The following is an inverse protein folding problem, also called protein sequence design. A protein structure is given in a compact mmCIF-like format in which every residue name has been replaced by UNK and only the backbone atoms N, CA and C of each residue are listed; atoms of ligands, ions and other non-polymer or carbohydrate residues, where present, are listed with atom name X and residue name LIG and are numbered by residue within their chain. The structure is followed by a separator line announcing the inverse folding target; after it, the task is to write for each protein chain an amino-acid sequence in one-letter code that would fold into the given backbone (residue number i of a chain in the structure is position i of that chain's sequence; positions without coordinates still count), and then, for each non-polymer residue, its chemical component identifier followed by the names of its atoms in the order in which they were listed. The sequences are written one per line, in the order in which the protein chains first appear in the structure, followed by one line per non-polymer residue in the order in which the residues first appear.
data_IF_592359930916
#
_entry.id   IF_592359930916
#
_cell.length_a   1.000
_cell.length_b   1.000
_cell.length_c   1.000
_cell.angle_alpha   90.00
_cell.angle_beta   90.00
_cell.angle_gamma   90.00
#
_symmetry.space_group_name_H-M   'P 1'
#
loop_
_entity.id
_entity.type
_entity.pdbx_description
1 polymer ?
#
# COMPACT_ATOMS: atom_id res chain seq x y z
N UNK A 1 70.41 13.00 1.84
CA UNK A 1 69.64 13.78 1.89
C UNK A 1 68.97 12.97 0.36
N UNK A 2 67.86 11.84 0.80
CA UNK A 2 67.55 11.11 -0.44
C UNK A 2 65.90 12.00 -0.66
N UNK A 3 65.83 12.37 -1.62
CA UNK A 3 64.46 13.02 -2.13
C UNK A 3 63.65 11.85 -2.76
N UNK A 4 62.39 11.31 -1.91
CA UNK A 4 61.18 10.68 -2.16
C UNK A 4 60.52 11.24 -3.08
N UNK A 5 60.38 10.81 -4.31
CA UNK A 5 59.84 11.62 -5.52
C UNK A 5 58.24 10.19 -5.57
N UNK A 6 57.48 11.39 -5.43
CA UNK A 6 56.02 10.88 -5.30
C UNK A 6 55.55 10.53 -6.46
N UNK A 7 55.38 9.88 -7.36
CA UNK A 7 54.40 9.11 -8.35
C UNK A 7 53.28 9.80 -8.34
N UNK A 8 52.21 10.71 -8.32
CA UNK A 8 50.93 10.76 -8.73
C UNK A 8 50.41 10.01 -9.55
N UNK A 9 50.15 8.99 -9.61
CA UNK A 9 49.55 8.16 -10.87
C UNK A 9 47.54 8.75 -10.80
N UNK A 10 47.49 9.45 -11.49
CA UNK A 10 46.33 10.08 -12.05
C UNK A 10 45.85 8.91 -12.74
N UNK A 11 45.12 7.89 -11.68
CA UNK A 11 43.82 7.13 -12.77
C UNK A 11 43.12 8.09 -13.63
N UNK A 12 43.20 7.96 -14.90
CA UNK A 12 42.16 8.89 -16.05
C UNK A 12 41.22 7.50 -16.03
N UNK A 13 40.41 7.09 -15.45
CA UNK A 13 38.71 6.93 -15.82
C UNK A 13 38.16 7.43 -17.26
N UNK A 14 38.94 6.80 -18.41
CA UNK A 14 38.01 7.43 -19.41
C UNK A 14 36.72 6.38 -19.05
N UNK A 15 35.86 7.04 -18.96
CA UNK A 15 34.56 6.44 -19.29
C UNK A 15 34.44 6.83 -20.91
N UNK A 16 34.37 5.69 -21.36
CA UNK A 16 33.86 5.65 -23.09
C UNK A 16 32.27 5.62 -22.69
N UNK A 17 32.41 7.17 -22.99
CA UNK A 17 30.59 7.54 -22.66
C UNK A 17 30.23 6.78 -24.45
N UNK A 18 29.88 6.08 -24.61
CA UNK A 18 29.34 5.68 -25.83
C UNK A 18 28.24 6.75 -26.13
N UNK A 19 28.31 7.28 -26.74
CA UNK A 19 27.52 8.68 -27.47
C UNK A 19 26.14 7.79 -27.56
N UNK A 20 25.49 7.92 -27.02
CA UNK A 20 24.07 7.47 -27.05
C UNK A 20 23.37 8.45 -28.11
N UNK A 21 22.43 8.08 -29.33
CA UNK A 21 22.41 8.86 -30.45
C UNK A 21 21.11 9.53 -29.73
N UNK A 22 20.38 10.83 -30.27
CA UNK A 22 19.22 11.21 -29.69
C UNK A 22 18.45 10.46 -30.13
N UNK A 23 17.06 10.04 -28.82
CA UNK A 23 15.56 9.17 -29.46
C UNK A 23 14.86 10.54 -29.77
N UNK A 24 13.97 10.13 -31.09
CA UNK A 24 13.18 10.82 -31.67
C UNK A 24 12.01 10.90 -30.94
N UNK A 25 11.51 11.80 -30.57
CA UNK A 25 9.94 11.52 -30.29
C UNK A 25 8.41 11.46 -30.92
N UNK A 26 8.89 9.99 -32.06
CA UNK A 26 8.44 9.74 -32.74
C UNK A 26 6.70 8.51 -32.35
N UNK A 27 6.13 7.52 -33.33
CA UNK A 27 5.07 7.02 -32.76
C UNK A 27 6.23 5.20 -32.83
N UNK A 28 7.67 5.28 -33.41
CA UNK A 28 8.30 4.20 -33.56
C UNK A 28 8.66 4.00 -31.85
N UNK A 29 9.61 4.85 -31.18
CA UNK A 29 10.07 4.87 -30.11
C UNK A 29 8.95 4.83 -28.80
N UNK A 30 7.87 5.98 -28.67
CA UNK A 30 7.10 6.29 -28.21
C UNK A 30 5.65 5.67 -28.92
N UNK A 31 5.06 4.45 -29.14
CA UNK A 31 3.89 4.21 -29.57
C UNK A 31 2.57 5.14 -28.85
N UNK A 32 2.48 5.38 -27.73
CA UNK A 32 1.08 6.19 -27.26
C UNK A 32 1.36 7.23 -27.26
N UNK A 33 0.29 7.94 -28.42
CA UNK A 33 -0.02 9.79 -28.91
C UNK A 33 -0.25 10.45 -27.77
N UNK A 34 -0.74 10.17 -26.86
CA UNK A 34 -1.03 10.83 -25.71
C UNK A 34 0.22 11.05 -24.54
N UNK A 35 1.14 9.86 -24.49
CA UNK A 35 2.70 9.70 -23.61
C UNK A 35 3.11 10.68 -24.81
N UNK A 36 3.43 10.82 -26.14
CA UNK A 36 4.06 11.26 -27.08
C UNK A 36 3.98 12.63 -26.33
N UNK A 37 3.05 13.31 -26.63
CA UNK A 37 1.85 14.43 -26.33
C UNK A 37 2.38 15.00 -25.39
N UNK A 38 2.40 14.78 -24.32
CA UNK A 38 3.26 14.80 -22.69
C UNK A 38 4.70 14.91 -22.93
N UNK A 39 5.40 14.25 -23.67
CA UNK A 39 7.10 14.29 -23.81
C UNK A 39 7.03 15.67 -24.87
N UNK A 40 6.40 16.24 -25.49
CA UNK A 40 6.53 17.21 -26.57
C UNK A 40 6.37 18.62 -25.86
N UNK A 41 5.60 18.65 -24.70
CA UNK A 41 5.07 19.48 -24.03
C UNK A 41 6.01 19.75 -22.28
N UNK A 42 7.26 18.82 -22.59
CA UNK A 42 8.17 19.46 -21.50
C UNK A 42 9.21 19.86 -22.38
N UNK A 43 10.25 20.81 -21.51
CA UNK A 43 11.14 21.60 -22.14
C UNK A 43 11.84 20.54 -22.24
N UNK A 44 12.24 19.51 -21.98
CA UNK A 44 13.89 18.56 -22.94
C UNK A 44 13.08 17.60 -23.97
N UNK A 45 11.57 17.47 -24.50
CA UNK A 45 11.49 16.81 -25.42
C UNK A 45 10.45 17.99 -26.41
N UNK A 46 10.76 19.38 -26.35
CA UNK A 46 10.05 20.50 -27.23
C UNK A 46 10.90 20.82 -28.61
N UNK A 47 11.73 19.97 -29.17
CA UNK A 47 12.35 19.78 -30.85
C UNK A 47 12.30 18.57 -30.92
N UNK A 48 11.10 17.49 -30.12
CA UNK A 48 11.04 16.78 -31.02
C UNK A 48 12.01 15.70 -30.48
N UNK A 49 12.89 15.73 -29.69
CA UNK A 49 14.30 14.85 -29.66
C UNK A 49 14.35 15.08 -28.29
N UNK A 50 15.06 13.47 -27.63
CA UNK A 50 15.53 13.38 -26.22
C UNK A 50 17.08 13.67 -26.68
N UNK A 51 17.86 14.15 -25.81
CA UNK A 51 19.28 13.50 -25.66
C UNK A 51 19.74 13.29 -24.56
N UNK A 52 20.88 12.42 -24.75
CA UNK A 52 21.18 11.52 -23.35
C UNK A 52 21.28 12.35 -22.26
N UNK A 53 21.70 13.87 -21.86
CA UNK A 53 21.89 14.52 -21.11
C UNK A 53 20.28 15.09 -20.49
N UNK A 54 19.67 15.03 -21.42
CA UNK A 54 17.82 15.38 -21.18
C UNK A 54 17.21 14.03 -20.48
N UNK A 55 17.73 13.13 -20.61
CA UNK A 55 17.22 11.64 -20.48
C UNK A 55 17.57 11.45 -19.15
N UNK A 56 18.83 11.89 -18.86
CA UNK A 56 19.71 11.44 -17.55
C UNK A 56 19.23 12.74 -16.58
N UNK A 57 18.43 13.70 -16.53
CA UNK A 57 18.17 14.96 -16.16
C UNK A 57 16.60 13.98 -15.64
N UNK A 58 15.84 13.46 -16.24
CA UNK A 58 14.44 12.98 -15.65
C UNK A 58 14.39 12.16 -14.71
N UNK A 59 14.22 12.69 -13.51
CA UNK A 59 14.03 11.49 -12.10
C UNK A 59 12.82 11.82 -11.94
N UNK A 60 12.09 12.56 -12.45
CA UNK A 60 10.77 12.05 -11.74
C UNK A 60 9.82 12.49 -13.46
N UNK A 61 8.91 11.77 -13.23
CA UNK A 61 7.44 11.62 -14.59
C UNK A 61 6.05 11.32 -13.61
N UNK A 62 5.90 12.74 -14.31
CA UNK A 62 4.07 12.50 -13.75
C UNK A 62 2.82 12.47 -15.17
N UNK A 63 2.28 11.22 -14.87
CA UNK A 63 1.62 10.82 -15.99
C UNK A 63 0.08 10.31 -16.09
N UNK A 64 -0.12 11.19 -14.89
CA UNK A 64 -2.00 10.90 -14.57
C UNK A 64 -2.64 11.38 -15.33
N UNK A 65 -3.79 10.70 -14.91
CA UNK A 65 -5.51 11.06 -15.77
C UNK A 65 -5.30 11.12 -17.05
N UNK A 66 -4.15 10.72 -18.02
CA UNK A 66 -3.68 11.55 -19.37
C UNK A 66 -4.54 10.06 -20.26
N UNK A 67 -5.58 9.06 -19.82
CA UNK A 67 -6.02 8.20 -20.58
C UNK A 67 -4.69 7.19 -21.91
N UNK A 68 -3.37 7.49 -21.15
CA UNK A 68 -2.51 6.32 -21.54
C UNK A 68 -2.60 5.12 -21.46
N UNK A 69 -2.66 4.83 -23.02
CA UNK A 69 -2.43 3.52 -22.84
C UNK A 69 -1.39 2.24 -23.10
N UNK A 70 -0.32 3.22 -23.26
CA UNK A 70 0.93 2.60 -23.11
C UNK A 70 2.17 3.07 -22.97
N UNK A 71 2.95 3.12 -21.99
CA UNK A 71 4.41 3.75 -21.50
C UNK A 71 5.33 3.26 -22.57
N UNK A 72 5.32 2.64 -23.41
CA UNK A 72 6.47 2.08 -23.89
C UNK A 72 7.52 3.08 -24.36
N UNK A 73 8.73 3.24 -24.00
CA UNK A 73 9.58 4.66 -24.46
C UNK A 73 10.28 5.20 -23.23
N UNK A 74 9.34 4.26 -22.18
CA UNK A 74 10.12 4.62 -20.68
C UNK A 74 11.25 4.35 -20.40
N UNK A 75 11.35 2.87 -21.13
CA UNK A 75 12.76 2.36 -20.74
C UNK A 75 13.86 3.24 -20.75
N UNK A 76 13.68 4.45 -22.09
CA UNK A 76 15.05 5.31 -22.15
C UNK A 76 15.31 5.93 -21.03
N UNK A 77 14.26 6.41 -19.42
CA UNK A 77 14.57 7.21 -18.65
C UNK A 77 15.06 6.48 -16.99
N UNK A 78 16.23 6.13 -17.71
CA UNK A 78 17.02 4.77 -16.78
C UNK A 78 17.09 5.86 -15.40
N UNK A 79 17.02 7.34 -14.98
CA UNK A 79 17.60 7.69 -14.05
C UNK A 79 16.16 7.93 -13.10
N UNK A 80 14.91 7.63 -13.33
CA UNK A 80 13.69 8.27 -12.48
C UNK A 80 13.67 7.05 -11.72
N UNK A 81 14.09 7.37 -10.32
CA UNK A 81 13.16 7.39 -9.21
C UNK A 81 11.88 7.52 -8.95
N UNK A 82 10.98 8.18 -9.48
CA UNK A 82 9.83 8.82 -9.37
C UNK A 82 8.88 8.56 -10.34
N UNK A 83 8.01 6.97 -10.48
CA UNK A 83 7.10 7.66 -11.74
C UNK A 83 5.58 7.22 -11.37
N UNK A 84 4.67 8.52 -11.24
CA UNK A 84 3.32 8.69 -11.26
C UNK A 84 2.30 8.36 -12.62
N UNK A 85 1.99 7.28 -12.87
CA UNK A 85 1.24 7.05 -14.13
C UNK A 85 0.03 6.23 -13.42
N UNK A 86 -0.80 6.53 -12.50
CA UNK A 86 -2.06 6.08 -11.89
C UNK A 86 -3.26 7.06 -12.90
N UNK A 87 -4.28 6.03 -12.75
CA UNK A 87 -5.37 6.73 -13.54
C UNK A 87 -5.22 6.75 -15.14
N UNK A 88 -4.96 5.81 -15.63
CA UNK A 88 -4.45 5.20 -16.77
C UNK A 88 -5.58 4.47 -17.17
N UNK A 89 -5.40 3.97 -19.03
CA UNK A 89 -5.55 3.06 -19.35
C UNK A 89 -4.41 1.86 -20.30
N UNK A 90 -3.37 1.39 -19.04
CA UNK A 90 -2.18 0.71 -18.74
C UNK A 90 -2.58 -0.19 -18.78
N UNK A 91 -2.21 -1.51 -19.80
CA UNK A 91 -2.49 -2.98 -19.84
C UNK A 91 -1.10 -3.63 -19.28
N UNK A 92 0.00 -3.13 -19.82
CA UNK A 92 1.31 -3.72 -19.33
C UNK A 92 2.02 -2.32 -18.95
N UNK A 93 3.22 -2.84 -18.36
CA UNK A 93 4.27 -1.71 -17.46
C UNK A 93 5.12 -2.52 -17.38
N UNK A 94 6.71 -2.35 -18.54
CA UNK A 94 7.84 -2.51 -18.52
C UNK A 94 8.18 -1.86 -17.80
N UNK A 95 9.07 -1.92 -16.92
CA UNK A 95 10.29 -0.79 -16.08
C UNK A 95 11.54 -1.51 -15.61
N UNK A 96 11.78 -2.64 -16.29
CA UNK A 96 13.13 -3.62 -16.31
C UNK A 96 14.35 -2.41 -16.09
N UNK A 97 14.28 -1.51 -16.82
CA UNK A 97 15.56 -0.66 -17.65
C UNK A 97 15.76 0.48 -15.83
N UNK A 98 14.07 1.13 -15.46
CA UNK A 98 13.77 2.04 -14.47
C UNK A 98 14.79 1.64 -13.42
N UNK A 99 15.56 1.02 -12.92
CA UNK A 99 16.29 0.50 -12.06
C UNK A 99 16.06 1.40 -10.98
N UNK A 100 16.40 2.47 -11.10
CA UNK A 100 16.44 3.58 -9.99
C UNK A 100 14.90 4.04 -9.14
N UNK A 101 14.14 3.52 -9.54
CA UNK A 101 12.79 3.28 -9.15
C UNK A 101 12.81 3.11 -7.55
N UNK A 102 12.37 4.52 -6.69
CA UNK A 102 11.99 4.65 -5.35
C UNK A 102 10.70 4.29 -5.37
N UNK A 103 10.08 5.39 -5.93
CA UNK A 103 8.29 5.45 -5.60
C UNK A 103 7.76 5.20 -7.36
N UNK A 104 6.57 4.19 -7.05
CA UNK A 104 5.89 3.81 -8.26
C UNK A 104 4.59 3.57 -7.76
N UNK A 105 3.78 4.69 -8.49
CA UNK A 105 2.26 4.64 -8.35
C UNK A 105 1.87 4.54 -9.90
N UNK A 106 0.88 3.41 -9.60
CA UNK A 106 0.51 2.75 -11.11
C UNK A 106 -0.74 2.52 -10.75
N UNK A 107 -1.20 2.27 -9.05
CA UNK A 107 -2.96 2.52 -9.53
C UNK A 107 -3.91 3.18 -10.35
N UNK A 108 -5.21 2.46 -10.68
CA UNK A 108 -6.08 2.75 -11.11
C UNK A 108 -5.49 2.71 -12.72
N UNK A 109 -5.29 1.40 -13.30
CA UNK A 109 -4.95 1.10 -14.36
C UNK A 109 -5.56 -0.45 -14.94
N UNK A 110 -5.09 -1.18 -15.93
CA UNK A 110 -5.71 -2.29 -16.41
C UNK A 110 -4.60 -3.40 -16.29
N UNK A 111 -3.83 -3.39 -15.37
CA UNK A 111 -2.38 -4.35 -15.52
C UNK A 111 -3.02 -5.43 -14.85
N UNK A 112 -2.33 -6.52 -15.62
CA UNK A 112 -2.78 -7.96 -15.14
C UNK A 112 -1.71 -8.74 -14.33
N UNK A 113 -0.25 -8.05 -14.30
CA UNK A 113 1.03 -8.59 -14.04
C UNK A 113 1.93 -7.09 -13.61
N UNK A 114 2.59 -7.09 -13.15
CA UNK A 114 3.90 -6.32 -12.88
C UNK A 114 4.98 -6.71 -12.27
N UNK A 115 6.17 -6.86 -13.19
CA UNK A 115 7.58 -7.23 -12.86
C UNK A 115 8.08 -6.43 -12.22
N UNK A 116 8.43 -6.29 -10.90
CA UNK A 116 9.31 -5.75 -10.53
C UNK A 116 10.67 -5.97 -9.64
N UNK A 117 10.97 -6.84 -10.10
CA UNK A 117 12.26 -7.62 -9.81
C UNK A 117 13.37 -7.15 -10.06
N UNK A 118 13.43 -5.90 -11.16
CA UNK A 118 14.82 -5.02 -11.30
C UNK A 118 14.48 -3.54 -10.60
N UNK A 119 13.51 -3.20 -9.45
CA UNK A 119 13.17 -2.08 -9.14
C UNK A 119 13.56 -2.47 -8.29
N UNK A 120 14.46 -3.40 -7.36
CA UNK A 120 14.96 -3.15 -6.28
C UNK A 120 15.41 -2.22 -5.01
N UNK A 121 15.43 -0.79 -5.85
CA UNK A 121 15.36 0.80 -4.73
C UNK A 121 13.89 1.07 -3.99
N UNK A 122 12.71 0.22 -4.99
CA UNK A 122 11.65 0.68 -4.56
C UNK A 122 11.43 0.37 -3.04
N UNK A 123 10.74 2.05 -2.27
CA UNK A 123 10.14 1.73 -1.01
C UNK A 123 8.68 2.17 -1.02
N UNK A 124 8.23 2.92 -1.74
CA UNK A 124 6.53 2.71 -1.86
C UNK A 124 6.28 2.82 -3.36
N UNK A 125 5.33 1.29 -3.50
CA UNK A 125 4.34 0.64 -4.40
C UNK A 125 2.78 0.63 -4.23
N UNK A 126 2.31 1.56 -5.36
CA UNK A 126 0.72 1.63 -5.01
C UNK A 126 0.23 1.18 -6.64
N UNK A 127 0.03 0.16 -6.46
CA UNK A 127 -0.42 -0.72 -7.73
C UNK A 127 -2.55 -0.93 -7.49
N UNK A 128 -3.20 -0.37 -6.66
CA UNK A 128 -4.50 -1.13 -5.78
C UNK A 128 -4.96 -0.38 -7.59
N UNK A 129 -6.58 -0.90 -7.86
CA UNK A 129 -7.17 -0.64 -8.35
C UNK A 129 -7.01 -1.24 -10.21
N UNK A 130 -6.80 -2.84 -9.71
CA UNK A 130 -6.43 -3.32 -11.38
C UNK A 130 -6.69 -4.26 -11.37
N UNK A 131 -5.78 -5.70 -12.34
CA UNK A 131 -6.26 -6.93 -12.40
C UNK A 131 -5.03 -7.68 -12.42
N UNK A 132 -4.15 -7.48 -11.36
CA UNK A 132 -2.90 -8.11 -10.57
C UNK A 132 -3.46 -9.42 -10.46
N UNK A 133 -3.08 -10.57 -10.49
CA UNK A 133 -3.24 -12.22 -10.10
C UNK A 133 -2.08 -12.12 -9.06
N UNK A 134 -1.13 -12.19 -9.28
CA UNK A 134 0.35 -12.03 -8.61
C UNK A 134 1.40 -11.07 -8.65
N UNK A 135 1.85 -11.01 -7.68
CA UNK A 135 2.94 -10.23 -7.48
C UNK A 135 4.34 -10.64 -6.97
N UNK A 136 5.26 -10.47 -7.32
CA UNK A 136 6.38 -10.80 -6.36
C UNK A 136 7.35 -9.94 -6.28
N UNK A 137 7.51 -9.54 -4.72
CA UNK A 137 7.99 -8.84 -3.97
C UNK A 137 9.57 -9.20 -3.53
N UNK A 138 9.77 -10.52 -3.85
CA UNK A 138 11.25 -10.48 -3.39
C UNK A 138 12.16 -9.70 -3.42
N UNK A 139 12.88 -9.08 -4.64
CA UNK A 139 13.91 -8.37 -4.69
C UNK A 139 13.63 -7.07 -4.21
N UNK A 140 12.27 -6.43 -4.04
CA UNK A 140 12.43 -5.30 -3.61
C UNK A 140 12.33 -4.90 -1.65
N UNK A 141 13.71 -5.28 -1.28
CA UNK A 141 13.70 -5.42 0.11
C UNK A 141 13.48 -4.02 0.95
N UNK A 142 13.71 -3.14 0.24
CA UNK A 142 13.45 -1.73 1.07
C UNK A 142 11.89 -1.03 1.31
N UNK A 143 11.30 -1.82 0.85
CA UNK A 143 9.58 -1.48 0.38
C UNK A 143 9.39 -1.40 1.99
N UNK A 144 8.82 -0.05 2.06
CA UNK A 144 8.50 0.70 3.37
C UNK A 144 6.65 0.67 3.56
N UNK A 145 6.33 0.61 2.02
CA UNK A 145 4.97 1.33 2.29
C UNK A 145 4.29 0.67 0.53
N UNK A 146 3.03 -0.51 1.00
CA UNK A 146 2.64 -0.99 -0.10
C UNK A 146 1.07 -0.75 -0.11
N UNK A 147 0.40 -0.52 -1.39
CA UNK A 147 -0.87 -0.92 -1.46
C UNK A 147 -1.25 -1.64 -2.51
N UNK A 148 -1.60 -2.64 -2.90
CA UNK A 148 -2.08 -3.49 -3.76
C UNK A 148 -3.82 -4.11 -3.48
N UNK A 149 -4.36 -3.03 -2.92
CA UNK A 149 -5.91 -3.41 -2.42
C UNK A 149 -6.78 -3.45 -3.47
N UNK A 150 -8.17 -4.27 -4.16
CA UNK A 150 -8.77 -4.16 -5.21
C UNK A 150 -7.83 -4.41 -6.34
N UNK A 151 -7.56 -5.87 -6.42
CA UNK A 151 -6.66 -6.45 -7.10
C UNK A 151 -7.27 -8.18 -6.85
N UNK A 152 -6.87 -9.16 -7.51
CA UNK A 152 -7.22 -10.65 -7.66
C UNK A 152 -5.92 -12.04 -7.13
N UNK A 153 -5.18 -10.95 -6.15
CA UNK A 153 -4.38 -11.80 -5.54
C UNK A 153 -4.30 -12.91 -4.67
N UNK A 154 -4.48 -13.83 -4.93
CA UNK A 154 -4.74 -15.10 -3.89
C UNK A 154 -3.97 -15.73 -3.30
N UNK A 155 -2.52 -15.17 -2.71
CA UNK A 155 -1.38 -15.46 -2.33
C UNK A 155 -0.69 -13.81 -2.30
N UNK A 156 -0.07 -13.68 -1.21
CA UNK A 156 1.02 -12.44 -0.71
C UNK A 156 1.82 -12.73 0.00
N UNK A 157 3.23 -12.95 -0.52
CA UNK A 157 4.67 -12.96 0.10
C UNK A 157 5.27 -12.24 0.68
N UNK A 158 5.54 -11.52 1.63
CA UNK A 158 5.85 -10.43 2.47
C UNK A 158 7.09 -10.92 3.66
N UNK A 159 7.47 -11.87 3.31
CA UNK A 159 8.87 -12.51 4.03
C UNK A 159 10.01 -11.98 3.45
N UNK A 160 10.29 -10.98 2.36
CA UNK A 160 11.46 -10.35 2.27
C UNK A 160 11.47 -8.91 2.74
N UNK A 161 10.09 -8.44 2.77
CA UNK A 161 9.82 -6.93 2.93
C UNK A 161 9.81 -6.36 4.38
N UNK A 162 11.05 -6.51 4.72
CA UNK A 162 11.24 -6.61 6.48
C UNK A 162 11.00 -5.09 7.28
N UNK A 163 10.88 -4.30 6.33
CA UNK A 163 10.99 -2.85 6.84
C UNK A 163 9.44 -2.58 6.64
N UNK A 164 8.73 -2.76 5.62
CA UNK A 164 7.46 -2.35 5.61
C UNK A 164 6.50 -1.99 6.98
N UNK A 165 6.32 -1.43 6.99
CA UNK A 165 5.63 0.00 7.98
C UNK A 165 3.90 -0.06 7.64
N UNK A 166 3.63 -0.02 6.63
CA UNK A 166 2.50 -0.03 5.95
C UNK A 166 1.68 -0.73 4.95
N UNK A 167 0.90 -1.69 5.37
CA UNK A 167 0.36 -2.43 4.18
C UNK A 167 -1.57 -2.23 3.93
N UNK A 168 -1.60 -1.97 2.23
CA UNK A 168 -3.09 -2.15 2.24
C UNK A 168 -2.97 -3.41 1.36
N UNK A 169 -3.78 -4.39 1.52
CA UNK A 169 -4.25 -5.79 0.70
C UNK A 169 -5.45 -5.86 0.74
N UNK A 170 -6.51 -5.01 0.84
CA UNK A 170 -8.12 -5.27 0.99
C UNK A 170 -8.57 -5.12 -0.04
N UNK A 171 -9.34 -6.02 -0.23
CA UNK A 171 -10.29 -6.51 -1.39
C UNK A 171 -9.60 -7.47 -2.73
N UNK A 172 -9.32 -8.31 -1.77
CA UNK A 172 -8.30 -9.36 -3.12
C UNK A 172 -9.14 -10.95 -2.62
N UNK A 173 -8.46 -11.69 -2.70
CA UNK A 173 -8.76 -13.39 -2.97
C UNK A 173 -7.83 -13.86 -1.52
N UNK A 174 -6.99 -13.29 -0.85
CA UNK A 174 -5.81 -13.91 -0.09
C UNK A 174 -7.13 -14.91 1.18
N UNK A 175 -6.48 -15.89 1.27
CA UNK A 175 -6.72 -17.25 1.87
C UNK A 175 -6.23 -17.06 3.63
N UNK A 176 -4.89 -16.60 3.61
CA UNK A 176 -3.77 -16.31 4.63
C UNK A 176 -2.85 -15.27 4.45
N UNK A 177 -2.31 -15.08 5.37
CA UNK A 177 -0.79 -13.76 5.18
C UNK A 177 0.08 -14.01 6.73
N UNK A 178 1.22 -14.15 6.63
CA UNK A 178 2.07 -14.52 7.22
C UNK A 178 3.18 -13.01 7.10
N UNK A 179 3.01 -12.69 8.49
CA UNK A 179 3.85 -10.96 8.83
C UNK A 179 4.93 -11.20 9.43
N UNK A 180 5.64 -12.74 10.05
CA UNK A 180 6.12 -13.28 11.38
C UNK A 180 7.74 -12.03 10.77
N UNK A 181 8.09 -11.70 9.88
CA UNK A 181 9.32 -11.29 9.60
C UNK A 181 9.12 -9.72 9.25
N UNK A 182 7.90 -9.24 9.19
CA UNK A 182 7.59 -7.76 9.19
C UNK A 182 7.76 -7.29 10.37
N UNK A 183 8.93 -6.86 10.89
CA UNK A 183 8.67 -6.54 12.60
C UNK A 183 8.31 -5.09 12.61
N UNK A 184 8.66 -4.40 11.47
CA UNK A 184 8.48 -3.15 11.63
C UNK A 184 6.97 -2.11 11.02
N UNK A 185 5.88 -3.30 11.03
CA UNK A 185 4.59 -3.12 10.54
C UNK A 185 3.92 -2.68 11.75
N UNK A 186 3.39 -1.43 11.18
CA UNK A 186 2.59 -0.50 12.12
C UNK A 186 0.53 -0.44 11.72
N UNK A 187 0.52 -0.40 10.51
CA UNK A 187 -0.93 -0.60 9.92
C UNK A 187 -0.88 -1.72 9.04
N UNK A 188 -1.75 -2.18 8.91
CA UNK A 188 -2.25 -3.52 8.15
C UNK A 188 -3.69 -3.31 7.99
N UNK A 189 -4.01 -3.45 6.20
CA UNK A 189 -5.42 -3.39 6.11
C UNK A 189 -5.69 -4.73 5.06
N UNK A 190 -6.59 -5.73 5.77
CA UNK A 190 -6.64 -7.09 5.05
C UNK A 190 -8.19 -7.20 4.74
N UNK A 191 -8.93 -6.32 5.18
CA UNK A 191 -10.66 -6.16 4.45
C UNK A 191 -11.00 -6.45 3.49
N UNK A 192 -12.12 -7.48 3.27
CA UNK A 192 -12.38 -7.77 1.86
C UNK A 192 -11.56 -8.82 1.36
N UNK A 193 -10.83 -9.96 2.04
CA UNK A 193 -10.23 -10.92 1.73
C UNK A 193 -11.05 -12.07 2.12
N UNK A 194 -10.29 -13.25 2.37
CA UNK A 194 -11.24 -14.84 2.65
C UNK A 194 -10.32 -15.24 3.84
N UNK A 195 -9.72 -14.64 4.62
CA UNK A 195 -8.80 -15.24 6.00
C UNK A 195 -9.92 -15.51 6.97
N UNK A 196 -9.97 -16.83 7.45
CA UNK A 196 -10.56 -16.97 8.85
C UNK A 196 -9.95 -17.94 9.21
N UNK A 197 -10.96 -18.28 10.64
CA UNK A 197 -10.98 -19.90 11.29
C UNK A 197 -9.27 -20.16 11.70
N UNK A 198 -8.22 -20.85 11.38
CA UNK A 198 -6.93 -21.23 11.37
C UNK A 198 -5.99 -20.31 10.64
N UNK A 199 -6.52 -19.59 9.28
CA UNK A 199 -5.81 -18.87 8.76
C UNK A 199 -5.48 -17.80 9.37
N UNK A 200 -6.47 -16.78 10.37
CA UNK A 200 -7.03 -15.83 11.20
C UNK A 200 -6.21 -16.24 12.15
N UNK A 201 -6.11 -17.22 12.94
CA UNK A 201 -5.38 -17.46 14.12
C UNK A 201 -3.66 -17.49 13.70
N UNK A 202 -3.27 -17.95 12.33
CA UNK A 202 -1.92 -17.75 12.14
C UNK A 202 -1.70 -16.16 11.85
N UNK A 203 -2.44 -15.98 11.29
CA UNK A 203 -2.21 -14.31 11.10
C UNK A 203 -1.77 -13.65 11.86
N UNK A 204 -3.02 -13.85 13.07
CA UNK A 204 -2.76 -12.86 14.48
C UNK A 204 -1.78 -13.27 14.80
N UNK A 205 -1.12 -14.54 14.97
CA UNK A 205 0.40 -15.06 15.67
C UNK A 205 1.51 -14.30 15.43
N UNK A 206 0.94 -13.96 13.64
CA UNK A 206 2.10 -13.54 13.12
C UNK A 206 2.70 -11.87 13.44
N UNK A 207 1.77 -11.50 13.43
CA UNK A 207 1.41 -10.00 14.09
C UNK A 207 2.58 -9.45 14.90
N UNK A 208 3.24 -8.32 14.73
CA UNK A 208 4.68 -7.87 15.60
C UNK A 208 3.95 -7.21 16.87
N UNK A 209 5.13 -7.16 17.65
CA UNK A 209 3.96 -6.88 19.10
C UNK A 209 4.75 -5.14 18.89
N UNK A 210 3.84 -4.60 18.72
CA UNK A 210 3.57 -2.65 18.49
C UNK A 210 3.17 -2.25 19.71
N UNK A 211 3.45 -0.96 19.71
CA UNK A 211 2.72 -0.05 20.68
C UNK A 211 1.38 0.52 20.43
N UNK A 212 1.15 0.81 18.78
CA UNK A 212 -0.61 0.81 18.50
C UNK A 212 -0.71 0.68 17.10
N UNK A 213 -0.22 -0.68 17.30
CA UNK A 213 -0.74 -1.50 15.71
C UNK A 213 -2.11 -0.54 15.56
N UNK A 214 -2.71 -0.82 13.64
CA UNK A 214 -3.71 -0.93 13.49
C UNK A 214 -4.33 -1.70 12.11
N UNK A 215 -5.02 -2.50 12.80
CA UNK A 215 -5.78 -4.09 11.57
C UNK A 215 -6.82 -3.47 11.39
N UNK A 216 -6.91 -3.02 10.23
CA UNK A 216 -8.52 -3.09 9.58
C UNK A 216 -8.88 -4.65 8.89
N UNK A 217 -9.68 -5.03 9.63
CA UNK A 217 -9.81 -6.37 9.54
C UNK A 217 -11.35 -6.98 8.80
N UNK A 218 -12.00 -6.59 8.82
CA UNK A 218 -13.75 -6.71 8.61
C UNK A 218 -14.58 -5.17 7.44
N UNK A 219 -14.57 -5.43 6.37
CA UNK A 219 -15.38 -3.98 6.14
C UNK A 219 -16.64 -4.09 6.49
N UNK A 220 -17.49 -5.09 6.06
CA UNK A 220 -18.78 -4.84 6.23
C UNK A 220 -19.32 -6.60 6.65
N UNK A 221 -20.84 -7.13 6.54
CA UNK A 221 -21.00 -8.17 6.47
C UNK A 221 -21.11 -8.91 5.63
N UNK A 222 -20.42 -8.25 4.21
CA UNK A 222 -20.48 -9.01 2.78
C UNK A 222 -18.96 -9.27 2.63
N UNK A 223 -18.20 -9.13 4.11
CA UNK A 223 -16.74 -9.23 3.87
C UNK A 223 -16.64 -10.77 4.59
N UNK A 224 -15.98 -11.59 3.52
CA UNK A 224 -15.41 -13.20 4.03
C UNK A 224 -14.48 -13.08 4.68
N UNK A 225 -13.35 -12.25 5.55
CA UNK A 225 -13.03 -12.63 6.44
C UNK A 225 -14.00 -13.09 7.84
N UNK A 226 -13.23 -13.71 8.62
CA UNK A 226 -14.20 -13.81 10.18
C UNK A 226 -12.96 -13.48 11.44
N UNK A 227 -13.02 -12.86 11.87
CA UNK A 227 -12.34 -12.68 12.95
C UNK A 227 -12.90 -12.64 14.57
N UNK A 228 -12.64 -13.99 15.56
CA UNK A 228 -13.34 -13.53 17.07
C UNK A 228 -12.67 -13.09 17.89
N UNK A 229 -13.45 -12.94 18.96
CA UNK A 229 -12.98 -12.23 20.35
C UNK A 229 -11.38 -12.91 20.69
N UNK A 230 -11.81 -13.92 20.52
CA UNK A 230 -10.10 -14.47 21.45
C UNK A 230 -8.86 -14.14 20.47
N UNK A 231 -9.09 -13.79 18.96
CA UNK A 231 -8.26 -13.79 18.16
C UNK A 231 -8.06 -11.83 18.15
N UNK A 232 -9.14 -11.13 18.33
CA UNK A 232 -9.27 -9.78 18.71
C UNK A 232 -8.16 -9.61 19.92
N UNK A 233 -8.50 -10.67 21.16
CA UNK A 233 -8.01 -10.43 22.18
C UNK A 233 -6.53 -10.51 22.32
N UNK A 234 -6.09 -11.80 21.44
CA UNK A 234 -4.02 -11.90 21.05
C UNK A 234 -4.02 -10.90 20.39
N UNK A 235 -4.69 -10.36 19.04
CA UNK A 235 -3.92 -9.18 18.59
C UNK A 235 -4.09 -7.90 19.74
N UNK A 236 -4.97 -7.77 20.37
CA UNK A 236 -4.67 -6.55 21.40
C UNK A 236 -3.29 -6.75 22.68
N UNK A 237 -3.18 -7.74 23.07
CA UNK A 237 -2.02 -8.37 23.43
C UNK A 237 -1.07 -8.22 22.63
N UNK A 238 -0.96 -8.12 21.64
CA UNK A 238 0.34 -7.46 20.97
C UNK A 238 0.68 -6.61 20.35
N UNK A 239 -0.48 -5.62 21.14
CA UNK A 239 -0.58 -3.56 21.10
C UNK A 239 -1.61 -3.03 19.94
N UNK A 240 -2.20 -4.33 19.01
CA UNK A 240 -2.97 -4.17 18.03
C UNK A 240 -4.33 -4.09 18.36
N UNK A 241 -4.63 -2.12 17.63
CA UNK A 241 -6.04 -2.34 17.71
C UNK A 241 -6.92 -2.40 16.30
N UNK A 242 -7.74 -3.07 16.42
CA UNK A 242 -9.28 -3.85 15.58
C UNK A 242 -9.80 -3.18 15.22
N UNK A 243 -9.96 -2.71 13.67
CA UNK A 243 -10.72 -1.81 13.28
C UNK A 243 -11.93 -2.48 12.44
N UNK A 244 -13.26 -2.60 12.51
CA UNK A 244 -14.64 -2.88 11.53
C UNK A 244 -15.01 -1.74 10.92
N UNK A 245 -15.50 -2.19 9.80
CA UNK A 245 -16.41 -0.49 9.04
C UNK A 245 -18.02 -1.18 9.40
N UNK A 246 -18.56 -0.02 9.90
CA UNK A 246 -19.95 0.13 10.19
C UNK A 246 -20.97 0.26 9.03
N UNK A 247 -20.33 0.76 8.27
CA UNK A 247 -21.19 1.38 6.90
C UNK A 247 -21.26 2.29 6.54
N UNK A 248 -20.61 3.56 7.79
CA UNK A 248 -20.26 4.60 7.65
C UNK A 248 -18.58 4.98 8.18
N UNK A 249 -18.28 4.50 8.65
CA UNK A 249 -16.71 4.99 9.60
C UNK A 249 -15.93 3.50 10.05
N UNK A 250 -14.87 3.47 9.78
CA UNK A 250 -14.16 2.42 10.81
C UNK A 250 -14.16 2.84 12.11
N UNK A 251 -14.52 1.50 13.04
CA UNK A 251 -14.59 1.33 14.24
C UNK A 251 -14.03 0.31 14.88
N UNK A 252 -13.23 0.66 16.14
CA UNK A 252 -12.83 -0.34 17.08
C UNK A 252 -13.68 -1.55 17.36
N UNK A 253 -13.26 -2.35 17.02
CA UNK A 253 -13.88 -4.08 17.27
C UNK A 253 -14.41 -4.13 18.36
N UNK A 254 -15.43 -3.58 18.47
CA UNK A 254 -16.62 -3.94 19.93
C UNK A 254 -16.55 -5.62 19.79
N UNK A 255 -16.34 -6.12 21.41
CA UNK A 255 -16.58 -7.48 21.72
C UNK A 255 -18.11 -7.25 21.37
N UNK A 256 -19.04 -8.25 20.63
CA UNK A 256 -20.32 -8.80 21.15
C UNK A 256 -20.74 -9.59 22.15
N UNK A 257 -20.33 -10.12 22.99
CA UNK A 257 -20.29 -11.19 24.08
C UNK A 257 -20.34 -9.66 24.71
N UNK A 258 -19.55 -8.51 25.16
CA UNK A 258 -19.50 -7.28 25.90
C UNK A 258 -21.14 -6.46 25.92
N UNK A 259 -21.33 -6.81 24.96
CA UNK A 259 -22.67 -5.81 24.40
C UNK A 259 -23.93 -6.96 25.09
N UNK A 260 -23.58 -8.36 24.87
CA UNK A 260 -24.22 -9.16 25.54
C UNK A 260 -24.09 -8.77 26.90
N UNK A 261 -23.06 -9.09 27.58
CA UNK A 261 -22.78 -8.25 29.19
C UNK A 261 -23.50 -7.41 29.68
N UNK A 262 -23.68 -6.03 29.11
CA UNK A 262 -24.48 -5.05 28.88
C UNK A 262 -25.78 -5.59 28.59
N UNK A 263 -26.31 -5.99 28.16
CA UNK A 263 -27.51 -6.47 28.35
C UNK A 263 -28.03 -7.40 29.65
N UNK A 264 -26.97 -8.03 29.83
CA UNK A 264 -27.38 -8.91 31.14
C UNK A 264 -27.14 -8.01 32.24
N UNK A 265 -26.10 -6.58 32.49
CA UNK A 265 -26.13 -5.62 33.48
C UNK A 265 -27.19 -5.25 33.22
N UNK A 266 -28.17 -4.94 32.17
CA UNK A 266 -29.34 -4.02 31.95
C UNK A 266 -30.47 -4.52 32.62
N UNK A 267 -30.61 -6.17 33.00
CA UNK A 267 -31.65 -6.38 33.45
C UNK A 267 -31.51 -6.60 35.32
N UNK A 268 -30.33 -5.83 35.46
CA UNK A 268 -29.93 -5.48 37.41
C UNK A 268 -31.63 -4.65 37.55
N UNK A 269 -32.40 -4.81 38.06
CA UNK A 269 -33.23 -3.57 38.27
C UNK A 269 -33.51 -3.05 39.73
N UNK A 270 -32.13 -3.42 40.34
CA UNK A 270 -32.13 -2.72 41.70
C UNK A 270 -31.88 -1.08 41.17
N UNK A 271 -32.51 -0.13 41.64
CA UNK A 271 -32.79 1.04 41.13
C UNK A 271 -33.10 1.86 40.26
N UNK A 272 -34.34 1.45 39.46
CA UNK A 272 -35.23 2.31 38.25
C UNK A 272 -34.41 2.81 37.15
N UNK A 273 -33.27 2.64 36.60
CA UNK A 273 -32.34 2.43 36.02
C UNK A 273 -32.25 1.29 34.68
N UNK A 274 -32.54 2.08 33.72
CA UNK A 274 -32.46 1.56 32.50
C UNK A 274 -31.31 1.49 31.72
N UNK A 275 -30.48 0.66 31.13
CA UNK A 275 -29.37 0.99 29.88
C UNK A 275 -30.09 0.51 28.98
N UNK A 276 -29.63 1.23 27.81
CA UNK A 276 -30.07 0.81 26.35
C UNK A 276 -28.65 1.22 25.33
N UNK A 277 -28.98 1.02 24.07
CA UNK A 277 -28.11 1.40 23.13
C UNK A 277 -29.20 2.27 22.08
N UNK A 278 -28.89 3.19 22.15
CA UNK A 278 -29.20 4.52 20.82
C UNK A 278 -28.50 5.19 20.30
N UNK A 279 -28.28 5.19 18.76
CA UNK A 279 -27.51 5.74 17.72
C UNK A 279 -25.82 5.42 18.29
N UNK A 280 -25.30 4.08 18.37
CA UNK A 280 -24.47 3.70 19.05
C UNK A 280 -23.60 3.80 20.07
N UNK A 281 -24.18 4.91 20.75
CA UNK A 281 -23.87 5.25 22.34
C UNK A 281 -24.56 4.25 23.10
N UNK A 282 -23.84 4.00 24.46
CA UNK A 282 -24.51 3.76 25.90
C UNK A 282 -25.26 4.86 26.48
N UNK A 283 -26.66 4.95 26.34
CA UNK A 283 -27.96 5.83 27.27
C UNK A 283 -28.52 4.81 28.34
N UNK A 284 -28.17 5.51 29.42
CA UNK A 284 -28.67 5.66 30.98
C UNK A 284 -30.12 5.98 31.30
N UNK A 285 -31.05 5.53 31.06
CA UNK A 285 -32.65 6.05 31.21
C UNK A 285 -32.61 6.20 32.44
N UNK A 286 -32.46 7.16 33.76
CA UNK A 286 -32.71 7.58 35.06
C UNK A 286 -33.86 8.44 35.00
N UNK A 287 -34.59 7.76 36.24
CA UNK A 287 -35.64 9.26 36.15
C UNK A 287 -36.67 9.86 35.09
N UNK A 288 -36.67 9.24 33.79
CA UNK A 288 -37.33 10.07 32.94
C UNK A 288 -36.57 10.57 31.76
N UNK A 289 -35.15 10.71 32.27
CA UNK A 289 -34.20 11.05 31.57
C UNK A 289 -33.10 10.45 31.06
N UNK A 290 -33.21 10.56 29.58
CA UNK A 290 -31.94 9.99 28.80
C UNK A 290 -30.50 10.43 28.64
N UNK A 291 -29.46 9.85 29.50
CA UNK A 291 -28.08 10.36 30.19
C UNK A 291 -26.80 9.28 29.30
N UNK A 292 -25.96 9.58 28.65
CA UNK A 292 -24.71 9.17 28.54
C UNK A 292 -23.98 8.53 29.71
N UNK A 293 -23.50 7.62 29.34
CA UNK A 293 -22.23 6.99 29.78
C UNK A 293 -21.55 7.60 30.93
N UNK A 294 -21.18 9.34 30.76
CA UNK A 294 -20.43 10.10 32.09
C UNK A 294 -21.72 10.97 32.68
N UNK A 295 -23.07 10.44 32.34
CA UNK A 295 -24.21 10.84 32.81
C UNK A 295 -24.50 12.57 32.38
N UNK A 296 -24.02 12.59 31.40
CA UNK A 296 -24.55 14.04 31.15
C UNK A 296 -26.13 13.59 30.04
N UNK A 297 -26.86 14.81 29.80
CA UNK A 297 -28.49 14.64 29.38
C UNK A 297 -27.65 14.40 28.06
N UNK A 298 -28.30 13.47 27.43
CA UNK A 298 -28.80 13.39 25.85
C UNK A 298 -29.35 14.73 24.92
N UNK A 299 -29.46 14.78 24.69
CA UNK A 299 -30.06 16.14 23.72
C UNK A 299 -31.02 15.51 22.49
#
# INVERSE_FOLDING_TARGET
MKKKLVSLFALMFITTLGAHADIDINETNFPDRKFRKFLLAQTYGADGKLTPEEIDGVTSMKVQFMEIQSLKGIEHFTALTSLKCSFNLLKTLDLTQNTALEELLCDNNLLTALDLTKNTALTRLFCYENNILSIDLSQNTELETLSCSDNQLRTLDLSKNTVLSWVNCSNNLLTALDLSQNAALEELNISLNQIKGETMDALVASLPAVSKGKLYAIYNKQDHNEITTTQVTAANANGWTIYTYDGNDWKVYADPTAVQNVKAAANDTSAGKKKFFKDGKIVIEANGKELDAAGAQVK
#
